data_IF_637642963943
#
_entry.id   IF_637642963943
#
_cell.length_a   1.000
_cell.length_b   1.000
_cell.length_c   1.000
_cell.angle_alpha   90.00
_cell.angle_beta   90.00
_cell.angle_gamma   90.00
#
_symmetry.space_group_name_H-M   'P 1'
#
loop_
_entity.id
_entity.type
_entity.pdbx_description
1 polymer ?
#
# COMPACT_ATOMS: atom_id res chain seq x y z
N UNK A 1 6.59 1.54 15.05
CA UNK A 1 6.92 1.38 13.16
C UNK A 1 8.12 2.30 12.49
N UNK A 2 7.82 3.59 13.57
CA UNK A 2 8.44 4.68 13.07
C UNK A 2 10.36 4.15 13.63
N UNK A 3 10.58 3.65 14.42
CA UNK A 3 12.41 2.89 15.03
C UNK A 3 12.51 1.73 14.57
N UNK A 4 12.26 0.86 13.87
CA UNK A 4 12.22 -0.12 13.13
C UNK A 4 12.20 0.30 11.55
N UNK A 5 11.83 1.06 10.59
CA UNK A 5 11.96 1.72 9.31
C UNK A 5 13.15 2.89 9.41
N UNK A 6 13.21 2.99 11.02
CA UNK A 6 14.68 3.93 10.66
C UNK A 6 15.83 3.15 10.65
N UNK A 7 15.60 2.07 11.49
CA UNK A 7 17.11 1.53 11.88
C UNK A 7 17.09 0.95 10.25
N UNK A 8 16.11 0.09 9.84
CA UNK A 8 16.19 -0.40 8.41
C UNK A 8 16.94 0.40 7.56
N UNK A 9 16.57 1.34 7.36
CA UNK A 9 17.08 2.41 6.39
C UNK A 9 18.61 2.93 6.55
N UNK A 10 18.87 3.56 8.22
CA UNK A 10 19.94 3.48 8.80
C UNK A 10 21.09 2.97 9.07
N UNK A 11 20.70 1.48 9.11
CA UNK A 11 21.67 0.69 9.71
C UNK A 11 23.15 0.58 9.07
N UNK A 12 24.56 1.20 9.86
CA UNK A 12 25.78 0.97 9.63
C UNK A 12 26.17 -0.22 8.16
N UNK A 13 25.77 -1.52 9.43
CA UNK A 13 26.43 -2.46 8.56
C UNK A 13 25.27 -3.01 7.78
N UNK A 14 23.97 -3.06 7.84
CA UNK A 14 23.10 -3.51 6.54
C UNK A 14 21.92 -2.25 6.39
N UNK A 15 22.18 -1.35 6.02
CA UNK A 15 20.96 -0.87 5.21
C UNK A 15 20.12 -1.22 4.55
N UNK A 16 18.97 -1.14 4.24
CA UNK A 16 18.10 -1.30 3.10
C UNK A 16 17.71 0.12 2.12
N UNK A 17 17.89 -0.20 0.99
CA UNK A 17 17.62 1.04 0.33
C UNK A 17 16.26 1.27 -0.53
N UNK A 18 15.52 0.11 -0.32
CA UNK A 18 13.84 0.30 -0.33
C UNK A 18 13.49 -0.76 0.52
N UNK A 19 12.11 0.16 1.10
CA UNK A 19 11.68 -0.55 2.19
C UNK A 19 9.87 -0.62 1.70
N UNK A 20 9.53 -2.05 2.16
CA UNK A 20 8.08 -2.00 2.55
C UNK A 20 7.64 -2.35 4.26
N UNK A 21 6.52 -2.12 4.26
CA UNK A 21 6.15 -2.58 5.42
C UNK A 21 4.69 -3.41 5.03
N UNK A 22 4.04 -4.25 6.22
CA UNK A 22 2.74 -3.99 6.46
C UNK A 22 2.33 -4.26 7.78
N UNK A 23 0.82 -3.90 7.68
CA UNK A 23 0.06 -3.60 9.23
C UNK A 23 -0.06 -5.31 9.14
N UNK A 24 -0.27 -5.81 10.37
CA UNK A 24 -0.80 -7.11 10.62
C UNK A 24 -2.00 -6.67 11.81
N UNK A 25 -3.00 -6.66 10.87
CA UNK A 25 -3.83 -6.04 11.68
C UNK A 25 -5.27 -7.75 12.31
N UNK A 26 -4.12 -8.48 13.10
CA UNK A 26 -4.64 -9.55 13.53
C UNK A 26 -5.01 -10.60 12.74
N UNK A 27 -4.11 -10.73 11.55
CA UNK A 27 -4.13 -11.80 10.75
C UNK A 27 -3.52 -13.09 11.33
N UNK A 28 -2.65 -12.58 12.28
CA UNK A 28 -1.80 -13.66 13.23
C UNK A 28 -2.93 -14.66 14.47
N UNK A 29 -4.38 -14.23 14.18
CA UNK A 29 -4.94 -14.77 15.57
C UNK A 29 -4.82 -14.64 16.73
N UNK A 30 -3.99 -13.47 17.63
CA UNK A 30 -3.15 -13.24 18.20
C UNK A 30 -4.57 -12.10 19.38
N UNK A 31 -5.84 -12.10 18.79
CA UNK A 31 -6.85 -11.50 19.62
C UNK A 31 -6.89 -11.50 20.97
N UNK A 32 -7.26 -10.64 21.58
CA UNK A 32 -6.77 -10.68 23.13
C UNK A 32 -5.40 -10.30 23.77
N UNK A 33 -4.21 -10.57 22.85
CA UNK A 33 -3.04 -10.20 23.77
C UNK A 33 -2.53 -9.15 23.29
N UNK A 34 -3.31 -8.21 22.30
CA UNK A 34 -2.84 -7.09 22.06
C UNK A 34 -4.08 -6.59 22.31
N UNK A 35 -3.86 -4.67 22.33
CA UNK A 35 -5.03 -4.16 22.29
C UNK A 35 -5.01 -3.10 20.81
N UNK A 36 -5.14 -3.39 19.45
CA UNK A 36 -5.31 -3.25 18.17
C UNK A 36 -5.41 -1.81 17.77
N UNK A 37 -6.72 -1.43 18.60
CA UNK A 37 -6.59 -0.09 18.56
C UNK A 37 -5.44 0.78 19.49
N UNK A 38 -5.49 0.51 20.51
CA UNK A 38 -4.51 1.21 21.31
C UNK A 38 -3.17 1.09 20.34
N UNK A 39 -2.45 0.11 20.20
CA UNK A 39 -1.21 0.30 19.29
C UNK A 39 -1.18 1.22 18.09
N UNK A 40 -2.90 1.11 17.00
CA UNK A 40 -3.05 1.86 16.49
C UNK A 40 -2.59 3.27 16.32
N UNK A 41 -3.53 3.94 17.43
CA UNK A 41 -3.97 5.38 17.99
C UNK A 41 -2.21 5.91 18.47
N UNK A 42 -1.68 4.57 19.25
CA UNK A 42 -0.75 5.06 20.70
C UNK A 42 0.67 5.04 20.06
N UNK A 43 0.93 4.28 18.30
CA UNK A 43 2.47 3.65 18.12
C UNK A 43 2.08 3.98 16.82
N UNK A 44 1.13 3.49 15.39
CA UNK A 44 0.88 2.72 14.60
C UNK A 44 1.31 4.20 14.19
N UNK A 45 0.14 4.64 14.21
CA UNK A 45 -0.63 6.33 13.43
C UNK A 45 0.65 7.06 13.41
N UNK A 46 0.94 7.60 14.97
CA UNK A 46 1.73 8.56 15.03
C UNK A 46 3.02 8.82 14.39
N UNK A 47 3.95 6.95 14.07
CA UNK A 47 4.98 6.95 13.99
C UNK A 47 4.75 6.85 12.51
N UNK A 48 3.52 6.97 11.44
CA UNK A 48 3.29 6.96 9.99
C UNK A 48 3.45 8.30 10.11
N UNK A 49 3.10 9.40 10.59
CA UNK A 49 3.23 10.94 10.42
C UNK A 49 4.71 10.89 10.81
N UNK A 50 5.50 10.48 11.66
CA UNK A 50 6.89 11.26 11.95
C UNK A 50 7.51 10.29 10.88
N UNK A 51 7.73 9.24 10.33
CA UNK A 51 8.57 8.81 8.90
C UNK A 51 8.06 9.65 7.68
N UNK A 52 6.37 10.11 8.08
CA UNK A 52 6.16 10.88 7.03
C UNK A 52 7.13 12.05 6.87
N UNK A 53 7.16 12.62 7.94
CA UNK A 53 8.53 14.28 8.50
C UNK A 53 9.75 14.00 8.20
N UNK A 54 10.33 12.77 8.71
CA UNK A 54 11.58 12.51 8.23
C UNK A 54 11.78 12.21 6.55
N UNK A 55 10.79 11.33 5.93
CA UNK A 55 11.11 11.46 4.63
C UNK A 55 10.45 12.41 3.87
N UNK A 56 9.55 13.57 3.96
CA UNK A 56 10.28 14.76 3.07
C UNK A 56 11.55 16.09 4.18
N UNK A 57 11.54 15.85 5.35
CA UNK A 57 13.06 16.22 5.86
C UNK A 57 14.37 15.53 5.05
N UNK A 58 14.16 14.50 4.47
CA UNK A 58 15.48 14.00 3.31
C UNK A 58 15.84 14.50 2.35
N UNK A 59 14.06 14.98 1.67
CA UNK A 59 14.25 15.76 0.43
C UNK A 59 14.36 17.31 0.61
N UNK A 60 14.56 17.84 1.58
CA UNK A 60 14.50 18.86 1.75
C UNK A 60 15.83 19.10 2.51
N UNK A 61 16.22 18.23 2.90
CA UNK A 61 17.76 18.07 3.31
C UNK A 61 19.03 18.01 1.79
N UNK A 62 18.41 17.31 1.21
CA UNK A 62 19.07 17.13 -0.10
C UNK A 62 19.48 15.90 0.20
N UNK A 63 18.82 14.86 0.64
CA UNK A 63 19.28 13.19 0.86
C UNK A 63 18.50 12.50 -0.72
N UNK A 64 17.54 13.09 -0.93
CA UNK A 64 16.58 12.91 -2.17
C UNK A 64 15.30 12.04 -1.64
N UNK A 65 15.00 11.21 -2.14
CA UNK A 65 13.52 10.59 -2.23
C UNK A 65 13.78 9.06 -1.70
N UNK A 66 13.63 9.30 -0.40
CA UNK A 66 14.14 7.08 -0.36
C UNK A 66 12.65 6.40 -1.02
N UNK A 67 13.51 5.37 -0.95
CA UNK A 67 12.36 4.67 -2.00
C UNK A 67 11.44 3.77 -0.62
N UNK A 68 10.53 4.41 0.31
CA UNK A 68 9.64 4.04 1.61
C UNK A 68 8.58 3.62 0.53
N UNK A 69 7.71 2.65 0.21
CA UNK A 69 6.83 2.59 -0.81
C UNK A 69 5.43 2.31 -0.78
N UNK A 70 4.71 2.90 1.01
CA UNK A 70 3.67 2.84 1.17
C UNK A 70 4.27 4.65 1.10
N UNK A 71 5.12 6.00 1.29
CA UNK A 71 5.07 6.72 0.73
C UNK A 71 5.11 7.39 -1.06
N UNK A 72 5.95 6.43 -1.14
CA UNK A 72 6.49 6.45 -2.90
C UNK A 72 5.33 6.82 -4.05
N UNK A 73 4.90 5.58 -3.73
CA UNK A 73 3.43 5.77 -5.05
C UNK A 73 2.78 6.48 -4.66
N UNK A 74 2.33 6.35 -3.36
CA UNK A 74 0.68 7.26 -3.10
C UNK A 74 1.41 9.04 -3.50
N UNK A 75 2.40 9.72 -3.27
CA UNK A 75 3.10 10.84 -3.56
C UNK A 75 3.03 11.06 -4.67
N UNK A 76 3.42 10.19 -6.09
CA UNK A 76 3.76 10.24 -7.57
C UNK A 76 2.34 10.17 -7.60
N UNK A 77 1.42 9.13 -7.56
CA UNK A 77 -0.35 9.47 -8.12
C UNK A 77 -1.17 10.98 -7.59
N UNK A 78 -0.34 11.16 -6.14
CA UNK A 78 -0.64 12.56 -5.91
C UNK A 78 -0.24 13.73 -6.83
N UNK A 79 0.94 13.56 -7.04
CA UNK A 79 1.62 14.78 -7.89
C UNK A 79 1.18 14.90 -9.10
N UNK A 80 0.99 13.72 -9.62
CA UNK A 80 0.57 13.25 -10.91
C UNK A 80 -1.08 13.78 -10.99
N UNK A 81 -2.06 14.38 -9.67
CA UNK A 81 -3.24 13.96 -9.63
C UNK A 81 -4.19 13.11 -10.26
N UNK A 82 -3.29 11.76 -9.81
CA UNK A 82 -3.93 10.45 -10.67
C UNK A 82 -4.63 9.52 -9.73
N UNK A 83 -5.72 9.10 -9.90
CA UNK A 83 -6.03 8.07 -9.12
C UNK A 83 -5.37 6.29 -9.48
N UNK A 84 -5.71 5.72 -8.60
CA UNK A 84 -5.50 4.33 -8.64
C UNK A 84 -6.52 3.12 -8.24
N UNK A 85 -6.52 2.37 -8.32
CA UNK A 85 -6.98 1.08 -8.39
C UNK A 85 -6.17 0.38 -7.54
N UNK A 86 -6.73 -0.88 -7.19
CA UNK A 86 -5.94 -1.53 -6.09
C UNK A 86 -4.50 -1.81 -6.40
N UNK A 87 -3.73 -0.89 -5.31
CA UNK A 87 -1.40 -0.33 -5.76
C UNK A 87 -1.00 -1.31 -5.96
N UNK A 88 -1.48 -2.97 -5.59
CA UNK A 88 -1.05 -4.46 -5.79
C UNK A 88 -1.28 -4.85 -7.27
N UNK A 89 -2.01 -4.58 -8.00
CA UNK A 89 -2.42 -4.68 -9.51
C UNK A 89 -3.17 -5.85 -9.05
N UNK A 90 -3.45 -6.75 -8.17
CA UNK A 90 -4.19 -7.62 -7.78
C UNK A 90 -5.68 -7.78 -8.31
N UNK A 91 -5.87 -9.12 -9.65
CA UNK A 91 -7.16 -8.78 -10.22
C UNK A 91 -7.58 -8.00 -11.48
N UNK A 92 -6.62 -6.73 -12.08
CA UNK A 92 -6.44 -6.54 -13.25
C UNK A 92 -5.27 -6.08 -13.57
N UNK A 93 -4.40 -5.95 -13.19
CA UNK A 93 -2.62 -5.96 -13.63
C UNK A 93 -1.92 -6.92 -13.10
N UNK A 94 -2.22 -7.14 -11.82
CA UNK A 94 -1.50 -8.62 -11.90
C UNK A 94 -2.15 -9.85 -11.39
N UNK A 95 -1.25 -11.31 -11.91
CA UNK A 95 -2.60 -12.34 -11.65
C UNK A 95 -1.91 -13.05 -11.47
N UNK A 96 -1.81 -14.01 -10.97
CA UNK A 96 -1.35 -15.04 -10.40
C UNK A 96 -1.30 -16.40 -11.17
N UNK A 97 -0.42 -17.39 -11.39
CA UNK A 97 -0.44 -18.36 -12.06
C UNK A 97 -0.14 -19.52 -10.81
N UNK A 98 -1.61 -20.49 -10.92
CA UNK A 98 -1.18 -21.25 -10.23
C UNK A 98 -0.38 -22.73 -10.30
N UNK A 99 -0.37 -23.85 -9.23
CA UNK A 99 0.38 -24.71 -9.60
C UNK A 99 -0.16 -25.63 -11.19
N UNK A 100 -1.18 -25.56 -10.79
CA UNK A 100 -2.24 -26.55 -11.61
C UNK A 100 -2.44 -25.60 -12.93
N UNK A 101 -1.83 -24.64 -13.45
CA UNK A 101 -1.98 -23.32 -14.75
C UNK A 101 -3.25 -22.75 -14.47
N UNK A 102 -4.09 -22.87 -13.50
CA UNK A 102 -5.21 -21.84 -13.00
C UNK A 102 -4.28 -20.09 -12.99
N UNK A 103 -4.98 -19.16 -13.25
CA UNK A 103 -4.89 -17.87 -12.89
C UNK A 103 -6.05 -17.42 -12.16
N UNK A 104 -5.54 -17.38 -10.64
CA UNK A 104 -5.77 -16.33 -10.06
C UNK A 104 -5.82 -14.62 -9.74
N UNK A 105 -6.74 -13.66 -9.37
CA UNK A 105 -6.36 -12.88 -9.03
C UNK A 105 -5.53 -12.25 -7.81
N UNK A 106 -4.99 -13.02 -7.63
CA UNK A 106 -3.73 -12.63 -6.35
C UNK A 106 -3.43 -13.76 -5.69
N UNK A 107 -1.92 -13.77 -5.14
CA UNK A 107 -1.37 -15.19 -4.90
C UNK A 107 -1.84 -15.65 -3.29
N UNK A 108 -3.10 -15.23 -2.63
CA UNK A 108 -2.95 -15.24 -1.31
C UNK A 108 -4.77 -16.37 -1.58
N UNK A 109 -5.19 -16.29 -2.86
CA UNK A 109 -6.23 -16.73 -3.09
C UNK A 109 -5.73 -17.92 -3.62
N UNK A 110 -5.07 -18.85 -3.30
CA UNK A 110 -5.29 -20.10 -3.65
C UNK A 110 -6.51 -21.31 -3.07
N UNK A 111 -7.04 -21.45 -3.92
CA UNK A 111 -8.17 -22.45 -3.93
C UNK A 111 -9.46 -22.10 -3.74
N UNK A 112 -9.53 -20.77 -3.87
CA UNK A 112 -10.67 -20.05 -3.99
C UNK A 112 -10.97 -19.95 -5.91
N UNK A 113 -11.89 -20.88 -6.18
CA UNK A 113 -11.55 -20.99 -7.74
C UNK A 113 -12.81 -20.61 -8.01
N UNK A 114 -13.57 -19.98 -7.63
CA UNK A 114 -14.76 -18.98 -7.80
C UNK A 114 -14.42 -17.32 -8.61
N UNK A 115 -13.32 -17.19 -7.80
CA UNK A 115 -12.80 -16.30 -8.33
C UNK A 115 -11.02 -16.50 -9.45
N UNK A 116 -11.08 -17.60 -10.04
CA UNK A 116 -10.36 -17.95 -11.34
C UNK A 116 -10.31 -17.33 -12.64
N UNK A 117 -9.53 -16.15 -13.31
CA UNK A 117 -9.94 -15.80 -14.06
C UNK A 117 -9.17 -17.18 -15.70
N UNK A 118 -8.97 -17.86 -15.25
CA UNK A 118 -9.22 -18.55 -16.47
C UNK A 118 -8.03 -19.87 -16.26
N UNK A 119 -7.42 -20.58 -17.27
CA UNK A 119 -6.77 -21.15 -17.31
C UNK A 119 -5.09 -21.17 -18.45
N UNK A 120 -3.81 -21.02 -18.68
CA UNK A 120 -3.09 -20.85 -19.04
C UNK A 120 -3.52 -21.13 -20.62
N UNK A 121 -4.03 -22.82 -20.34
CA UNK A 121 -4.01 -23.55 -21.47
C UNK A 121 -4.86 -23.09 -23.07
N UNK A 122 -6.00 -22.30 -22.22
CA UNK A 122 -6.94 -21.72 -22.75
C UNK A 122 -7.01 -20.51 -23.04
N UNK A 123 -6.62 -19.93 -22.10
CA UNK A 123 -7.19 -18.06 -21.93
C UNK A 123 -6.09 -17.40 -22.54
N UNK A 124 -6.50 -16.42 -23.15
CA UNK A 124 -5.66 -14.92 -24.04
C UNK A 124 -5.59 -14.12 -22.54
N UNK A 125 -4.01 -14.11 -22.80
CA UNK A 125 -3.42 -13.38 -20.92
C UNK A 125 -4.05 -12.12 -21.07
N UNK A 126 -4.51 -10.73 -22.57
CA UNK A 126 -4.67 -9.83 -23.01
C UNK A 126 -6.21 -9.88 -22.46
N UNK A 127 -6.66 -10.73 -22.38
CA UNK A 127 -8.39 -10.78 -22.20
C UNK A 127 -9.00 -11.82 -20.66
N UNK A 128 -7.98 -11.37 -20.09
CA UNK A 128 -8.36 -11.84 -18.30
C UNK A 128 -9.26 -11.08 -17.83
N UNK A 129 -10.15 -11.84 -17.26
CA UNK A 129 -11.33 -11.00 -16.87
C UNK A 129 -11.09 -10.19 -14.96
N UNK A 130 -11.59 -9.13 -15.09
CA UNK A 130 -11.17 -8.14 -13.45
C UNK A 130 -12.07 -8.22 -12.73
N UNK A 131 -11.29 -8.37 -11.72
CA UNK A 131 -11.96 -8.83 -10.39
C UNK A 131 -11.76 -7.73 -9.63
N UNK A 132 -13.29 -6.69 -9.41
CA UNK A 132 -13.14 -5.43 -8.84
C UNK A 132 -13.43 -5.89 -7.01
N UNK A 133 -12.71 -4.77 -6.63
CA UNK A 133 -13.38 -4.44 -5.44
C UNK A 133 -14.85 -4.10 -5.18
N UNK A 134 -15.41 -4.99 -4.95
CA UNK A 134 -16.77 -4.52 -5.03
C UNK A 134 -17.23 -4.51 -3.31
N UNK A 135 -17.22 -3.33 -2.82
CA UNK A 135 -17.80 -3.61 -1.40
C UNK A 135 -18.01 -2.10 -0.73
N UNK A 136 -18.41 -1.35 0.50
CA UNK A 136 -18.42 -0.12 0.90
C UNK A 136 -17.24 0.85 0.36
N UNK A 137 -16.21 0.49 -0.17
CA UNK A 137 -14.74 1.16 -0.97
C UNK A 137 -15.87 1.98 -2.11
N UNK A 138 -16.54 1.15 -2.42
CA UNK A 138 -17.26 1.84 -4.23
C UNK A 138 -17.62 3.76 -3.28
N UNK A 139 -17.84 3.69 -2.79
CA UNK A 139 -18.66 4.91 -2.24
C UNK A 139 -17.51 5.51 -1.11
N UNK A 140 -16.43 5.62 -1.22
CA UNK A 140 -15.77 6.14 -0.39
C UNK A 140 -14.64 7.30 -1.29
N UNK A 141 -14.28 8.15 -0.33
CA UNK A 141 -14.17 9.66 -0.70
C UNK A 141 -12.69 9.37 -1.64
N UNK A 142 -11.88 8.71 -0.85
CA UNK A 142 -10.33 8.19 -1.17
C UNK A 142 -10.16 7.06 -1.44
N UNK A 143 -10.89 6.15 -2.61
CA UNK A 143 -11.11 5.24 -2.90
C UNK A 143 -9.96 5.32 -3.98
N UNK A 144 -9.87 6.66 -4.95
CA UNK A 144 -8.98 6.55 -5.93
C UNK A 144 -7.57 6.81 -5.13
N UNK A 145 -7.39 7.35 -4.02
CA UNK A 145 -6.06 6.48 -3.46
C UNK A 145 -5.75 5.71 -2.80
N UNK A 146 -6.24 4.68 -2.26
CA UNK A 146 -5.76 3.66 -1.69
C UNK A 146 -6.70 2.40 -2.21
N UNK A 147 -7.37 2.41 -3.42
CA UNK A 147 -7.86 1.44 -4.67
C UNK A 147 -8.23 0.45 -4.01
N UNK A 148 -9.03 0.31 -2.30
CA UNK A 148 -9.73 -0.70 -1.58
C UNK A 148 -8.67 -1.19 -0.74
N UNK A 149 -7.74 -1.38 -0.79
CA UNK A 149 -6.15 -1.89 0.02
C UNK A 149 -5.94 -3.25 -0.38
N UNK A 150 -6.76 -4.35 0.00
CA UNK A 150 -6.31 -5.49 -0.39
C UNK A 150 -7.76 -6.57 -0.52
N UNK A 151 -7.48 -7.05 -2.35
CA UNK A 151 -8.66 -7.82 -2.66
C UNK A 151 -9.53 -9.27 -2.19
N UNK A 152 -8.44 -9.51 -1.57
CA UNK A 152 -8.34 -10.91 -0.58
C UNK A 152 -9.29 -10.37 0.79
N UNK A 153 -8.69 -9.60 1.51
CA UNK A 153 -9.28 -8.86 2.73
C UNK A 153 -10.91 -8.41 2.41
N UNK A 154 -11.19 -7.99 1.65
CA UNK A 154 -12.67 -7.72 1.01
C UNK A 154 -13.43 -8.43 0.81
N UNK A 155 -12.89 -9.72 -0.31
CA UNK A 155 -13.77 -10.71 0.18
C UNK A 155 -14.38 -11.66 1.01
N UNK A 156 -13.10 -11.93 2.18
CA UNK A 156 -13.10 -12.85 2.81
C UNK A 156 -13.97 -12.50 4.10
N UNK A 157 -13.45 -10.75 4.11
CA UNK A 157 -13.65 -10.00 5.49
C UNK A 157 -13.35 -10.93 6.70
N UNK A 158 -11.90 -10.73 6.90
CA UNK A 158 -11.50 -11.84 8.58
C UNK A 158 -11.69 -11.05 9.16
N UNK A 159 -12.47 -9.77 9.39
CA UNK A 159 -12.33 -8.91 11.01
C UNK A 159 -13.91 -8.20 11.14
N UNK A 160 -14.46 -8.38 12.67
CA UNK A 160 -15.45 -7.73 12.66
C UNK A 160 -15.03 -6.28 11.82
N UNK A 161 -16.83 -5.41 11.71
CA UNK A 161 -16.53 -4.22 11.25
C UNK A 161 -16.03 -3.16 11.85
N UNK A 162 -15.56 -2.90 13.11
CA UNK A 162 -15.45 -2.03 14.19
C UNK A 162 -13.74 -2.30 14.08
N UNK A 163 -12.86 -2.97 13.79
CA UNK A 163 -12.00 -3.49 13.39
C UNK A 163 -11.47 -3.08 11.48
N UNK A 164 -11.73 -3.78 10.95
CA UNK A 164 -12.09 -2.93 9.70
C UNK A 164 -12.44 -1.67 8.99
N UNK A 165 -12.90 -1.05 10.07
CA UNK A 165 -12.76 0.42 10.27
C UNK A 165 -11.82 1.22 10.91
N UNK A 166 -11.19 0.69 11.85
CA UNK A 166 -9.73 0.98 12.40
C UNK A 166 -8.99 1.23 11.85
N UNK A 167 -8.87 -0.33 10.61
CA UNK A 167 -7.74 0.01 9.53
C UNK A 167 -7.87 0.68 8.41
N UNK A 168 -9.35 0.99 8.01
CA UNK A 168 -9.66 2.10 6.93
C UNK A 168 -8.91 3.68 7.68
N UNK A 169 -9.45 3.68 9.00
CA UNK A 169 -9.10 5.12 9.86
C UNK A 169 -7.78 4.89 9.34
N UNK A 170 -6.61 4.33 9.67
CA UNK A 170 -4.99 4.56 9.55
C UNK A 170 -4.43 4.64 8.25
N UNK A 171 -5.76 3.91 7.03
CA UNK A 171 -5.12 5.12 5.46
C UNK A 171 -5.70 6.19 5.78
N UNK A 172 -6.69 6.64 6.25
CA UNK A 172 -7.32 8.14 6.02
C UNK A 172 -6.37 9.13 6.76
N UNK A 173 -5.55 8.24 7.96
CA UNK A 173 -4.50 9.15 8.55
C UNK A 173 -3.31 9.34 7.48
N UNK A 174 -2.75 8.34 6.71
CA UNK A 174 -1.85 7.94 5.95
C UNK A 174 -2.24 8.83 4.63
N UNK A 175 -3.07 9.44 4.30
CA UNK A 175 -3.85 9.86 3.17
C UNK A 175 -3.70 11.12 3.49
N UNK A 176 -4.28 11.56 4.87
CA UNK A 176 -4.38 13.04 5.19
C UNK A 176 -2.63 13.48 5.46
N UNK A 177 -2.06 12.95 5.84
CA UNK A 177 -0.26 13.29 6.00
C UNK A 177 0.37 13.06 4.55
N UNK A 178 -0.03 12.73 3.48
CA UNK A 178 0.41 12.70 2.45
C UNK A 178 0.23 14.37 1.97
N UNK A 179 -1.43 14.29 1.74
CA UNK A 179 -1.83 15.67 1.03
C UNK A 179 -1.02 17.15 2.31
N UNK A 180 -0.88 16.83 3.00
CA UNK A 180 -0.34 17.45 4.32
C UNK A 180 1.21 17.82 4.01
N UNK A 181 2.13 16.86 3.15
CA UNK A 181 3.25 16.91 2.63
C UNK A 181 3.40 17.23 1.14
N UNK A 182 2.47 17.39 0.60
CA UNK A 182 1.91 17.82 -1.13
C UNK A 182 3.22 18.84 -1.07
N UNK A 183 2.75 20.04 -0.36
CA UNK A 183 3.33 21.30 -0.60
C UNK A 183 4.79 21.63 -0.81
N UNK A 184 5.11 20.30 0.33
CA UNK A 184 6.39 20.62 0.54
C UNK A 184 7.39 20.18 -0.52
N UNK A 185 6.82 18.86 -1.09
CA UNK A 185 7.30 17.78 -2.13
C UNK A 185 7.44 18.50 -2.95
N UNK A 186 6.25 19.40 -3.58
CA UNK A 186 6.24 20.78 -4.49
C UNK A 186 7.58 21.26 -4.44
N UNK A 187 7.71 21.63 -3.42
CA UNK A 187 8.62 23.25 -3.29
C UNK A 187 9.98 22.29 -4.12
N UNK A 188 10.24 21.01 -3.18
CA UNK A 188 11.98 20.57 -3.14
C UNK A 188 11.60 20.20 -4.59
N UNK A 189 10.56 19.96 -5.47
CA UNK A 189 10.73 19.81 -6.65
C UNK A 189 11.19 21.16 -7.71
N UNK A 190 10.01 22.23 -7.58
CA UNK A 190 10.68 23.59 -7.83
C UNK A 190 11.75 23.62 -7.53
N UNK A 191 12.49 24.04 -6.33
CA UNK A 191 13.97 24.44 -5.74
C UNK A 191 15.25 23.20 -6.39
N UNK A 192 14.70 21.78 -7.07
CA UNK A 192 15.56 21.28 -8.16
C UNK A 192 16.36 20.48 -7.25
N UNK A 193 15.87 20.47 -5.47
CA UNK A 193 16.69 19.32 -5.08
C UNK A 193 16.03 17.69 -5.22
N UNK A 194 15.01 17.67 -5.87
CA UNK A 194 14.56 16.58 -6.13
C UNK A 194 13.62 16.83 -7.73
N UNK A 195 13.50 15.32 -8.63
CA UNK A 195 12.87 15.44 -9.52
C UNK A 195 11.52 14.46 -9.41
N UNK A 196 10.65 14.86 -10.29
CA UNK A 196 8.73 14.10 -10.15
C UNK A 196 9.40 12.80 -10.73
N UNK A 197 10.38 12.40 -11.74
CA UNK A 197 11.26 11.41 -11.83
C UNK A 197 11.82 10.34 -10.83
N UNK A 198 12.29 10.88 -9.81
CA UNK A 198 12.51 10.16 -8.67
C UNK A 198 11.69 8.96 -7.46
N UNK A 199 10.30 9.69 -7.62
CA UNK A 199 9.19 8.25 -7.68
C UNK A 199 9.13 7.47 -8.76
N UNK A 200 9.44 7.35 -9.64
CA UNK A 200 9.18 6.35 -10.35
C UNK A 200 9.82 4.83 -10.12
N UNK A 201 8.96 3.95 -10.07
CA UNK A 201 9.00 2.60 -9.54
C UNK A 201 8.19 1.42 -10.29
N UNK A 202 8.85 -0.33 -10.12
CA UNK A 202 7.76 -0.68 -10.42
C UNK A 202 6.19 -1.21 -10.06
N UNK A 203 5.57 -0.79 -11.20
CA UNK A 203 3.82 -1.09 -10.06
C UNK A 203 3.32 -2.58 -10.41
N UNK A 204 2.76 -2.64 -9.92
CA UNK A 204 1.92 -4.02 -9.62
C UNK A 204 2.72 -5.40 -9.69
N UNK A 205 3.93 -5.50 -8.94
CA UNK A 205 4.45 -6.21 -8.77
C UNK A 205 3.97 -7.26 -7.42
N UNK A 206 2.64 -7.13 -7.31
CA UNK A 206 2.49 -7.98 -6.71
C UNK A 206 2.11 -7.10 -4.40
N UNK A 207 3.08 -6.32 -4.38
CA UNK A 207 3.11 -5.65 -3.18
C UNK A 207 2.22 -4.84 -2.98
N UNK A 208 1.74 -5.06 -1.55
CA UNK A 208 0.28 -4.27 -0.71
C UNK A 208 1.06 -3.41 -0.77
N UNK A 209 0.71 -1.82 -1.45
CA UNK A 209 1.37 -0.44 -1.02
C UNK A 209 0.68 0.03 -0.04
N UNK A 210 -0.49 -0.41 0.20
CA UNK A 210 -0.95 0.82 1.38
C UNK A 210 -1.23 0.02 2.50
N UNK A 211 -0.53 -0.14 3.39
CA UNK A 211 0.47 -0.80 4.67
C UNK A 211 -0.99 -1.34 5.67
#
# INVERSE_FOLDING_TARGET
IHDAVTFLHRNRDHSFRALHWQMDAEFAGDAGTRSFHRWLNESYNPGIRRLMHDWVGMMAGGEGVARWYPFLQPMQDLLACRDSRLRCGAGYANYTIMTDGHIGPCPVMIGMKEYYAGHIRETNPLSLPVVEVESECTRCPIRGFCGGRCLYSQIVRPWPDEMRLAVCDSVKNLYAGLVEALPLVRRCIAEGRINEGDFSHTRFNGCEIIP
#
